data_IF_080635152004
#
_entry.id   IF_080635152004
#
_cell.length_a   1.000
_cell.length_b   1.000
_cell.length_c   1.000
_cell.angle_alpha   90.00
_cell.angle_beta   90.00
_cell.angle_gamma   90.00
#
_symmetry.space_group_name_H-M   'P 1'
#
loop_
_entity.id
_entity.type
_entity.pdbx_description
1 polymer ?
#
# COMPACT_ATOMS: atom_id res chain seq x y z
N UNK A 1 5.69 3.60 -8.84
CA UNK A 1 6.38 3.57 -7.69
C UNK A 1 5.36 3.51 -6.43
N UNK A 2 6.26 2.33 -5.45
CA UNK A 2 5.40 2.05 -4.14
C UNK A 2 4.89 3.23 -3.16
N UNK A 3 3.55 3.34 -2.65
CA UNK A 3 3.51 4.30 -1.73
C UNK A 3 4.04 3.89 -0.85
N UNK A 4 4.83 5.16 0.10
CA UNK A 4 5.00 4.41 1.70
C UNK A 4 3.93 4.48 2.65
N UNK A 5 4.26 3.40 3.40
CA UNK A 5 3.18 2.99 4.19
C UNK A 5 3.93 3.06 6.05
N UNK A 6 2.75 3.38 6.53
CA UNK A 6 2.56 4.07 7.87
C UNK A 6 1.99 2.10 8.41
N UNK A 7 2.43 1.55 9.36
CA UNK A 7 1.67 0.96 10.45
C UNK A 7 1.93 0.75 11.80
N UNK A 8 0.40 0.87 12.51
CA UNK A 8 0.42 1.08 13.65
C UNK A 8 -0.41 -0.26 14.53
N UNK A 9 0.52 -0.70 15.17
CA UNK A 9 0.52 -1.64 15.70
C UNK A 9 -0.42 -1.44 17.11
N UNK A 10 -1.42 -1.66 17.78
CA UNK A 10 -2.08 -1.29 18.70
C UNK A 10 -2.82 -2.45 19.27
N UNK A 11 -3.44 -2.05 20.42
CA UNK A 11 -5.07 -3.22 20.78
C UNK A 11 -6.26 -2.53 20.10
N UNK A 12 -7.48 -3.64 20.95
CA UNK A 12 -8.49 -3.28 19.68
C UNK A 12 -9.05 -2.37 20.13
N UNK A 13 -9.45 -1.87 21.60
CA UNK A 13 -9.55 -0.19 22.20
C UNK A 13 -8.78 0.94 21.45
N UNK A 14 -7.79 0.40 21.50
CA UNK A 14 -6.89 1.68 20.95
C UNK A 14 -7.01 1.79 19.21
N UNK A 15 -6.87 0.42 18.52
CA UNK A 15 -7.42 0.77 17.18
C UNK A 15 -9.14 1.32 16.72
N UNK A 16 -9.82 0.75 17.69
CA UNK A 16 -10.91 1.39 16.89
C UNK A 16 -11.50 3.18 17.46
N UNK A 17 -10.44 3.43 18.52
CA UNK A 17 -9.71 5.34 18.64
C UNK A 17 -9.24 5.91 17.85
N UNK A 18 -8.54 5.14 16.87
CA UNK A 18 -7.70 5.54 15.84
C UNK A 18 -8.05 5.56 14.73
N UNK A 19 -9.02 4.70 14.16
CA UNK A 19 -10.15 4.81 13.14
C UNK A 19 -11.19 5.70 13.39
N UNK A 20 -11.75 6.07 14.19
CA UNK A 20 -13.21 7.04 14.78
C UNK A 20 -12.26 8.47 14.43
N UNK A 21 -10.86 8.66 15.21
CA UNK A 21 -10.40 9.88 14.90
C UNK A 21 -10.01 10.08 13.19
N UNK A 22 -9.63 9.16 12.87
CA UNK A 22 -8.98 9.64 11.28
C UNK A 22 -10.78 9.51 10.50
N UNK A 23 -11.71 8.94 10.88
CA UNK A 23 -13.08 9.45 10.12
C UNK A 23 -13.62 11.00 10.48
N UNK A 24 -12.76 11.44 12.00
CA UNK A 24 -12.95 12.70 12.28
C UNK A 24 -12.21 13.83 11.87
N UNK A 25 -11.13 13.58 10.78
CA UNK A 25 -9.44 14.45 10.75
C UNK A 25 -9.92 14.74 9.14
N UNK A 26 -11.20 14.58 8.86
CA UNK A 26 -10.74 15.00 7.15
C UNK A 26 -12.38 14.08 6.64
N UNK A 27 -12.34 14.16 5.25
CA UNK A 27 -13.13 13.42 4.49
C UNK A 27 -13.53 12.21 4.61
N UNK A 28 -13.62 10.87 4.79
CA UNK A 28 -13.44 9.42 5.34
C UNK A 28 -14.16 8.69 4.30
N UNK A 29 -14.18 7.96 3.42
CA UNK A 29 -14.96 7.01 2.76
C UNK A 29 -14.30 5.54 3.01
N UNK A 30 -15.77 4.87 2.77
CA UNK A 30 -15.62 3.59 3.05
C UNK A 30 -15.53 2.81 2.04
N UNK A 31 -14.60 1.64 1.45
CA UNK A 31 -14.55 1.18 0.18
C UNK A 31 -14.22 -0.61 0.51
N UNK A 32 -14.43 -1.35 -0.43
CA UNK A 32 -13.98 -2.84 -0.04
C UNK A 32 -13.07 -3.43 0.62
N UNK A 33 -11.45 -2.59 -0.07
CA UNK A 33 -10.25 -2.85 -0.29
C UNK A 33 -9.40 -2.09 0.72
N UNK A 34 -9.25 -0.56 0.37
CA UNK A 34 -8.95 0.48 1.83
C UNK A 34 -10.10 1.14 1.66
N UNK A 35 -10.47 1.47 2.84
CA UNK A 35 -11.00 3.17 2.69
C UNK A 35 -10.20 4.44 2.65
N UNK A 36 -10.74 5.43 1.97
CA UNK A 36 -10.18 6.90 1.57
C UNK A 36 -10.57 7.80 2.14
N UNK A 37 -9.04 8.55 3.16
CA UNK A 37 -9.12 9.85 4.14
C UNK A 37 -8.43 10.66 3.05
N UNK A 38 -9.24 11.66 2.99
CA UNK A 38 -8.56 13.38 2.88
C UNK A 38 -8.76 14.45 3.42
N UNK A 39 -7.45 14.95 3.91
CA UNK A 39 -7.08 15.81 4.95
C UNK A 39 -6.15 16.84 4.21
N UNK A 40 -7.22 18.19 4.69
CA UNK A 40 -6.42 19.62 4.32
C UNK A 40 -6.17 19.60 2.19
N UNK A 41 -6.77 18.65 1.60
CA UNK A 41 -6.44 18.59 0.55
C UNK A 41 -5.25 17.25 0.03
N UNK A 42 -4.61 16.08 1.12
CA UNK A 42 -3.67 15.47 0.99
C UNK A 42 -4.58 14.12 1.14
N UNK A 43 -3.73 13.05 0.50
CA UNK A 43 -4.60 11.90 0.64
C UNK A 43 -4.56 10.28 0.81
N UNK A 44 -4.73 9.88 1.32
CA UNK A 44 -4.53 8.63 2.52
C UNK A 44 -5.42 7.56 2.04
N UNK A 45 -4.54 6.03 1.80
CA UNK A 45 -5.51 5.07 1.86
C UNK A 45 -5.05 4.52 3.26
N UNK A 46 -6.25 3.99 3.68
CA UNK A 46 -6.30 3.56 5.45
C UNK A 46 -6.59 1.82 5.09
N UNK A 47 -6.00 1.33 5.37
CA UNK A 47 -6.69 0.10 5.75
C UNK A 47 -6.56 -0.99 7.09
N UNK A 48 -8.40 -0.46 7.53
CA UNK A 48 -8.73 -0.72 8.46
C UNK A 48 -8.76 -2.57 9.16
N UNK A 49 -8.26 -3.29 8.39
CA UNK A 49 -8.22 -4.88 8.62
C UNK A 49 -6.65 -5.14 9.53
N UNK A 50 -6.79 -6.35 9.82
CA UNK A 50 -5.73 -6.34 10.82
C UNK A 50 -4.67 -7.75 9.65
N UNK A 51 -4.83 -7.59 8.52
CA UNK A 51 -4.34 -8.24 7.61
C UNK A 51 -2.53 -8.62 7.21
N UNK A 52 -1.77 -7.23 7.83
CA UNK A 52 -0.31 -7.28 7.56
C UNK A 52 -0.02 -7.83 9.21
N UNK A 53 -0.76 -8.29 10.01
CA UNK A 53 -0.46 -9.00 11.39
C UNK A 53 0.82 -10.33 10.16
N UNK A 54 -0.13 -10.56 9.42
CA UNK A 54 0.51 -12.29 8.74
C UNK A 54 2.04 -11.70 8.72
N UNK A 55 2.44 -10.94 8.48
CA UNK A 55 3.55 -10.08 8.27
C UNK A 55 4.61 -10.09 9.33
N UNK A 56 4.28 -10.35 10.32
CA UNK A 56 4.61 -10.18 11.90
C UNK A 56 5.12 -11.65 12.53
N UNK A 57 5.69 -11.97 12.95
CA UNK A 57 6.44 -12.87 13.70
C UNK A 57 5.68 -12.94 14.90
N UNK A 58 5.36 -14.05 15.31
CA UNK A 58 4.61 -14.38 16.50
C UNK A 58 5.34 -13.92 17.88
N UNK A 59 6.44 -14.41 18.13
CA UNK A 59 7.00 -14.20 19.20
C UNK A 59 7.61 -12.25 19.42
N UNK A 60 7.64 -11.57 18.28
CA UNK A 60 7.80 -10.17 18.23
C UNK A 60 6.39 -9.69 18.54
N UNK A 61 5.20 -10.04 17.81
CA UNK A 61 3.97 -9.77 18.34
C UNK A 61 3.64 -10.15 19.83
N UNK A 62 4.02 -10.72 20.64
CA UNK A 62 3.77 -11.55 21.78
C UNK A 62 4.58 -10.57 22.67
N UNK A 63 5.52 -10.02 22.53
CA UNK A 63 6.54 -9.23 22.99
C UNK A 63 6.32 -7.58 22.61
N UNK A 64 5.64 -7.45 21.99
CA UNK A 64 5.08 -6.33 22.02
C UNK A 64 3.47 -5.63 22.52
N UNK A 65 3.33 -7.03 22.65
CA UNK A 65 1.32 -7.02 23.35
C UNK A 65 1.02 -8.15 24.16
N UNK A 66 1.54 -7.85 25.48
CA UNK A 66 1.78 -9.23 26.01
C UNK A 66 0.77 -9.83 26.80
N UNK A 67 -0.36 -9.04 26.84
CA UNK A 67 -1.61 -9.21 27.18
C UNK A 67 -2.26 -8.72 26.94
N UNK A 68 -2.39 -9.03 25.63
CA UNK A 68 -3.45 -8.07 24.24
C UNK A 68 -3.06 -8.92 23.07
N UNK A 69 -4.41 -9.15 22.06
CA UNK A 69 -3.93 -9.39 20.86
C UNK A 69 -3.85 -8.13 20.02
N UNK A 70 -2.91 -8.07 19.29
CA UNK A 70 -2.38 -7.17 18.45
C UNK A 70 -3.35 -6.96 17.33
N UNK A 71 -3.51 -5.57 17.09
CA UNK A 71 -4.11 -5.08 15.93
C UNK A 71 -3.21 -4.16 15.10
N UNK A 72 -3.75 -3.65 13.96
CA UNK A 72 -3.41 -3.10 12.87
C UNK A 72 -4.28 -1.97 12.55
N UNK A 73 -3.69 -0.69 12.21
CA UNK A 73 -4.30 0.18 11.20
C UNK A 73 -2.97 0.63 10.18
N UNK A 74 -3.03 0.47 8.44
CA UNK A 74 -2.11 0.75 7.70
C UNK A 74 -2.59 1.88 7.07
N UNK A 75 -1.84 2.96 6.96
CA UNK A 75 -2.12 4.25 6.48
C UNK A 75 -1.32 4.10 5.47
N UNK A 76 -1.60 4.29 4.08
CA UNK A 76 -0.69 4.51 2.77
C UNK A 76 -0.54 5.95 2.09
N UNK A 77 0.52 6.96 2.01
CA UNK A 77 0.56 8.28 1.59
C UNK A 77 1.06 8.69 0.77
N UNK A 78 0.42 10.41 0.24
CA UNK A 78 1.78 10.76 -0.78
C UNK A 78 3.10 10.88 -0.47
N UNK A 79 3.22 12.02 0.28
CA UNK A 79 4.09 12.46 0.37
C UNK A 79 4.44 12.81 2.31
N UNK A 80 5.64 12.42 3.02
CA UNK A 80 5.47 12.50 4.38
C UNK A 80 5.58 13.30 5.23
N UNK A 81 5.44 14.48 4.27
CA UNK A 81 4.73 15.92 5.35
C UNK A 81 3.22 15.88 5.31
N UNK A 82 2.85 15.17 4.87
CA UNK A 82 1.26 15.25 4.89
C UNK A 82 0.67 13.97 5.76
N UNK A 83 1.01 13.45 5.86
CA UNK A 83 1.03 12.09 6.96
C UNK A 83 1.50 12.46 8.83
N UNK A 84 2.48 13.09 8.98
CA UNK A 84 2.65 13.80 10.25
C UNK A 84 1.59 14.26 10.78
N UNK A 85 1.37 15.15 10.94
CA UNK A 85 -0.22 15.89 11.08
C UNK A 85 -0.64 15.15 11.47
N UNK A 86 -1.34 14.45 10.56
CA UNK A 86 -2.52 13.59 10.81
C UNK A 86 -1.98 12.44 11.79
N UNK A 87 -0.85 11.73 11.26
CA UNK A 87 -0.31 10.44 12.62
C UNK A 87 -0.66 11.09 14.00
N UNK A 88 -0.16 12.48 14.41
CA UNK A 88 0.30 12.66 15.58
C UNK A 88 -1.25 13.10 16.33
N UNK A 89 -2.29 13.75 15.21
CA UNK A 89 -3.69 13.67 15.91
C UNK A 89 -4.06 12.97 15.85
N UNK A 90 -4.50 11.81 15.35
CA UNK A 90 -5.47 10.62 15.45
C UNK A 90 -4.43 9.56 16.62
N UNK A 91 -3.06 9.84 16.75
CA UNK A 91 -2.74 8.98 17.96
C UNK A 91 -1.85 9.64 18.94
N UNK A 92 -2.72 10.67 19.35
CA UNK A 92 -1.71 11.83 20.62
C UNK A 92 -2.64 11.17 21.68
N UNK A 93 -1.39 10.43 22.71
CA UNK A 93 -2.24 10.25 23.83
C UNK A 93 -3.20 8.50 24.27
N UNK A 94 -2.16 7.81 23.12
CA UNK A 94 -3.00 6.59 23.06
C UNK A 94 -1.50 5.86 23.06
N UNK A 95 -1.93 4.52 23.36
CA UNK A 95 -0.73 3.67 23.15
C UNK A 95 -0.27 2.49 22.28
N UNK A 96 0.81 2.14 21.88
CA UNK A 96 1.23 1.51 20.62
C UNK A 96 2.74 1.28 19.95
N UNK A 97 2.69 1.31 19.05
CA UNK A 97 3.75 1.45 18.20
C UNK A 97 3.42 1.83 16.91
N UNK A 98 5.01 2.23 16.23
CA UNK A 98 4.63 2.44 14.59
C UNK A 98 5.70 1.79 14.06
N UNK A 99 5.15 0.90 13.40
CA UNK A 99 6.70 0.18 12.36
C UNK A 99 6.57 1.33 10.92
N UNK A 100 7.71 1.41 10.94
CA UNK A 100 8.21 2.66 9.69
C UNK A 100 8.69 1.23 8.64
N UNK A 101 8.85 0.31 8.59
CA UNK A 101 8.95 -1.12 7.63
C UNK A 101 10.86 -0.97 7.69
N UNK A 102 11.61 0.58 8.21
CA UNK A 102 12.91 -0.16 8.23
C UNK A 102 13.29 1.01 9.51
N UNK A 103 13.35 0.15 10.78
CA UNK A 103 14.52 0.50 11.57
C UNK A 103 13.44 0.35 12.84
N UNK A 104 13.55 0.07 14.19
CA UNK A 104 12.67 0.00 15.61
C UNK A 104 11.76 0.31 15.44
N UNK A 105 10.75 -0.25 16.16
CA UNK A 105 9.54 -0.20 16.40
C UNK A 105 9.51 1.16 17.24
N UNK A 106 8.45 2.28 16.94
CA UNK A 106 8.45 3.36 17.64
C UNK A 106 7.49 3.52 18.51
N UNK A 107 7.21 3.98 20.18
CA UNK A 107 6.07 4.04 21.24
C UNK A 107 4.86 5.63 20.32
N UNK A 108 3.93 4.98 20.36
CA UNK A 108 3.52 6.20 20.08
C UNK A 108 3.65 7.19 21.32
N UNK A 109 3.77 7.22 22.00
CA UNK A 109 4.14 8.19 23.05
C UNK A 109 4.82 8.73 23.09
N UNK A 110 6.19 7.91 22.18
CA UNK A 110 7.53 8.57 21.89
C UNK A 110 7.49 9.81 20.83
N UNK A 111 6.33 9.59 19.77
CA UNK A 111 6.55 10.51 18.65
C UNK A 111 6.88 12.25 18.88
N UNK A 112 7.23 12.07 18.53
CA UNK A 112 8.15 14.08 18.92
C UNK A 112 7.21 15.13 18.26
N UNK A 113 6.79 16.06 19.02
CA UNK A 113 6.16 17.14 18.90
C UNK A 113 6.80 17.90 18.06
N UNK A 114 8.39 17.95 17.98
CA UNK A 114 9.00 18.49 17.00
C UNK A 114 9.39 17.71 15.70
N UNK A 115 9.88 18.12 14.55
CA UNK A 115 10.09 18.69 13.15
C UNK A 115 10.20 17.42 12.68
N UNK A 116 10.58 16.21 13.09
CA UNK A 116 10.81 14.94 12.24
C UNK A 116 10.93 13.38 13.51
N UNK A 117 10.54 12.53 12.67
CA UNK A 117 10.78 11.37 13.23
C UNK A 117 12.13 10.94 13.25
N UNK A 118 12.93 11.68 13.90
CA UNK A 118 13.73 11.05 13.91
C UNK A 118 14.30 10.85 15.79
N UNK A 119 15.14 9.70 15.86
CA UNK A 119 15.09 9.29 16.94
C UNK A 119 15.21 10.20 18.35
N UNK A 120 14.46 9.91 19.18
CA UNK A 120 15.80 9.95 20.73
C UNK A 120 17.23 9.79 21.08
N UNK A 121 18.02 10.13 20.67
CA UNK A 121 19.16 9.80 20.94
C UNK A 121 20.42 9.64 21.00
N UNK A 122 21.19 11.00 20.33
CA UNK A 122 22.67 11.42 20.53
C UNK A 122 22.12 12.89 20.48
N UNK A 123 22.87 13.69 21.48
CA UNK A 123 23.10 15.39 21.53
C UNK A 123 23.96 15.78 21.06
N UNK A 124 24.77 14.97 20.19
CA UNK A 124 26.19 16.09 19.84
C UNK A 124 26.48 15.37 18.34
N UNK A 125 25.79 14.91 17.56
CA UNK A 125 26.33 14.47 16.01
C UNK A 125 25.68 15.30 15.70
N UNK A 126 26.24 16.75 14.41
CA UNK A 126 25.78 17.53 13.56
C UNK A 126 25.79 16.77 12.28
N UNK A 127 25.70 15.41 12.30
CA UNK A 127 25.86 14.85 10.88
C UNK A 127 23.97 14.30 10.93
N UNK A 128 23.10 15.24 10.50
CA UNK A 128 21.57 14.37 10.44
C UNK A 128 21.66 13.50 9.35
N UNK A 129 22.16 12.44 10.30
CA UNK A 129 21.86 11.51 9.38
C UNK A 129 20.22 10.67 9.61
N UNK A 130 19.31 10.39 8.62
CA UNK A 130 17.91 10.24 9.09
C UNK A 130 17.74 8.59 9.75
N UNK A 131 17.00 8.75 10.66
CA UNK A 131 17.08 7.06 11.09
C UNK A 131 16.08 6.04 10.18
N UNK A 132 15.44 5.90 9.62
CA UNK A 132 15.25 5.65 8.12
C UNK A 132 15.67 5.60 7.24
N UNK A 133 16.80 5.25 6.94
CA UNK A 133 16.95 5.02 5.29
C UNK A 133 16.01 4.55 4.83
N UNK A 134 15.12 5.46 4.42
CA UNK A 134 14.41 5.14 3.06
C UNK A 134 15.31 5.08 2.10
N UNK A 135 16.49 4.92 1.63
CA UNK A 135 17.33 3.81 0.90
C UNK A 135 16.17 3.20 0.20
N UNK A 136 15.26 4.26 -0.65
CA UNK A 136 15.02 3.44 -2.32
C UNK A 136 16.20 2.70 -2.59
N UNK A 137 16.30 1.32 -1.81
CA UNK A 137 17.52 0.37 -2.06
C UNK A 137 16.54 -0.30 -3.78
N UNK A 138 17.47 0.07 -4.30
CA UNK A 138 17.23 -0.66 -5.75
C UNK A 138 18.72 -1.69 -5.71
N UNK A 139 17.88 -2.37 -4.60
CA UNK A 139 18.07 -3.71 -4.30
C UNK A 139 16.73 -4.54 -5.54
N UNK A 140 17.35 -4.94 -6.35
CA UNK A 140 16.20 -5.60 -7.48
C UNK A 140 15.08 -6.41 -6.43
N UNK A 141 14.02 -5.84 -6.50
CA UNK A 141 13.43 -6.60 -5.80
C UNK A 141 12.88 -7.79 -6.49
N UNK A 142 12.95 -8.94 -5.86
CA UNK A 142 12.72 -9.66 -6.28
C UNK A 142 11.05 -9.80 -6.92
N UNK A 143 10.63 -9.61 -7.68
CA UNK A 143 8.85 -9.43 -8.19
C UNK A 143 8.40 -10.94 -7.68
N UNK A 144 7.53 -10.73 -6.41
CA UNK A 144 6.30 -11.65 -6.20
C UNK A 144 4.98 -11.82 -6.85
N UNK A 145 5.07 -11.75 -8.15
CA UNK A 145 3.73 -12.31 -8.58
C UNK A 145 2.67 -13.20 -7.92
N UNK A 146 1.97 -12.33 -7.54
CA UNK A 146 0.96 -13.87 -6.23
C UNK A 146 -0.42 -13.84 -6.98
N UNK A 147 -0.64 -14.62 -7.41
CA UNK A 147 -2.03 -15.10 -7.98
C UNK A 147 -3.29 -14.72 -7.79
N UNK A 148 -4.13 -14.34 -7.79
CA UNK A 148 -5.24 -13.61 -7.83
C UNK A 148 -6.00 -15.00 -6.87
N UNK A 149 -6.19 -14.71 -5.54
CA UNK A 149 -6.89 -15.95 -3.97
C UNK A 149 -7.98 -15.97 -4.63
N UNK A 150 -8.68 -17.51 -4.63
CA UNK A 150 -9.69 -17.56 -4.80
C UNK A 150 -10.55 -17.83 -3.53
N UNK A 151 -10.66 -16.81 -2.67
CA UNK A 151 -11.43 -16.61 -1.81
C UNK A 151 -12.00 -15.32 -2.10
N UNK A 152 -13.07 -14.76 -1.05
CA UNK A 152 -13.83 -13.50 -1.30
C UNK A 152 -13.03 -12.11 -1.35
N UNK A 153 -12.02 -12.37 -0.54
CA UNK A 153 -10.87 -11.02 -0.76
C UNK A 153 -10.52 -10.83 -1.90
N UNK A 154 -9.94 -11.51 -2.48
CA UNK A 154 -9.56 -11.86 -3.52
C UNK A 154 -10.13 -11.85 -4.79
N UNK A 155 -11.33 -12.39 -5.21
CA UNK A 155 -12.23 -11.79 -6.23
C UNK A 155 -12.79 -10.41 -5.60
N UNK A 156 -12.92 -9.87 -4.55
CA UNK A 156 -13.11 -8.49 -4.31
C UNK A 156 -12.29 -7.54 -4.67
N UNK A 157 -11.24 -7.86 -4.45
CA UNK A 157 -9.99 -6.83 -5.27
C UNK A 157 -9.93 -7.26 -6.43
N UNK A 158 -9.74 -8.28 -7.33
CA UNK A 158 -9.66 -8.16 -8.84
C UNK A 158 -10.83 -7.66 -9.14
N UNK A 159 -11.99 -7.59 -9.07
CA UNK A 159 -13.02 -6.31 -9.44
C UNK A 159 -13.29 -5.44 -9.43
N UNK A 160 -12.39 -4.94 -8.33
CA UNK A 160 -12.14 -3.36 -7.87
C UNK A 160 -11.20 -2.84 -8.80
N UNK A 161 -10.16 -3.59 -8.97
CA UNK A 161 -9.22 -3.40 -10.02
C UNK A 161 -9.56 -3.32 -11.56
N UNK A 162 -9.96 -4.64 -11.60
CA UNK A 162 -10.90 -4.30 -13.04
C UNK A 162 -11.94 -3.10 -13.00
N UNK A 163 -12.65 -2.43 -12.17
CA UNK A 163 -13.29 -1.36 -12.63
C UNK A 163 -12.81 -0.18 -12.43
N UNK A 164 -11.58 0.16 -12.03
CA UNK A 164 -10.70 1.46 -11.87
C UNK A 164 -9.99 1.15 -13.40
N UNK A 165 -9.49 -0.52 -13.95
CA UNK A 165 -8.75 -0.30 -15.56
C UNK A 165 -9.73 0.27 -16.47
N UNK A 166 -11.28 -0.30 -15.65
CA UNK A 166 -12.40 0.17 -17.01
C UNK A 166 -12.42 2.02 -17.11
N UNK A 167 -12.10 2.18 -16.12
CA UNK A 167 -12.70 4.13 -15.64
C UNK A 167 -11.06 4.45 -16.49
N UNK A 168 -10.10 4.28 -16.15
CA UNK A 168 -8.53 4.63 -17.01
C UNK A 168 -8.54 4.29 -18.38
N UNK A 169 -8.85 3.42 -18.97
CA UNK A 169 -9.03 3.08 -20.21
C UNK A 169 -10.07 3.86 -21.18
N UNK A 170 -8.91 4.44 -22.25
CA UNK A 170 -10.05 5.57 -22.63
C UNK A 170 -9.92 4.80 -24.47
N UNK A 171 -10.58 5.18 -25.46
CA UNK A 171 -10.89 4.86 -26.64
C UNK A 171 -9.53 5.31 -27.75
N UNK A 172 -8.80 4.22 -27.94
CA UNK A 172 -7.42 4.34 -28.71
C UNK A 172 -6.46 3.58 -27.60
N UNK A 173 -6.72 3.22 -26.80
CA UNK A 173 -6.28 2.46 -25.45
C UNK A 173 -5.78 0.79 -26.28
N UNK A 174 -4.88 0.25 -26.33
CA UNK A 174 -4.77 -1.32 -26.78
C UNK A 174 -5.74 -2.00 -25.90
N UNK A 175 -5.77 -1.87 -24.67
CA UNK A 175 -6.47 -3.06 -24.18
C UNK A 175 -8.03 -2.12 -23.59
N UNK A 176 -8.33 -1.44 -24.39
CA UNK A 176 -9.72 -0.48 -24.30
C UNK A 176 -10.94 -1.64 -24.16
N UNK A 177 -11.42 -2.26 -23.46
CA UNK A 177 -12.93 -3.01 -23.91
C UNK A 177 -12.29 -4.42 -23.89
N UNK A 178 -10.82 -4.56 -23.62
CA UNK A 178 -10.50 -6.07 -23.81
C UNK A 178 -10.17 -7.10 -22.54
N UNK A 179 -9.79 -6.31 -21.36
CA UNK A 179 -10.05 -6.98 -20.02
C UNK A 179 -10.96 -7.75 -19.87
N UNK A 180 -11.16 -9.17 -19.45
CA UNK A 180 -11.81 -9.91 -18.83
C UNK A 180 -11.53 -10.50 -17.49
N UNK A 181 -10.96 -10.30 -17.27
CA UNK A 181 -9.99 -10.84 -15.75
C UNK A 181 -8.92 -9.86 -15.37
N UNK A 182 -8.27 -10.09 -14.02
CA UNK A 182 -7.45 -9.63 -13.19
C UNK A 182 -6.65 -11.24 -12.78
N UNK A 183 -5.57 -11.64 -12.84
CA UNK A 183 -4.64 -13.04 -12.73
C UNK A 183 -4.03 -12.92 -11.47
N UNK A 184 -3.16 -12.22 -11.53
CA UNK A 184 -2.03 -11.69 -10.46
C UNK A 184 -2.30 -10.77 -10.71
N UNK A 185 -1.40 -9.96 -8.94
CA UNK A 185 -1.05 -8.52 -8.91
C UNK A 185 0.58 -9.09 -9.24
N UNK A 186 1.22 -8.40 -9.18
CA UNK A 186 3.08 -7.87 -8.19
C UNK A 186 2.87 -7.43 -6.95
N UNK A 187 3.49 -8.13 -6.16
CA UNK A 187 3.47 -7.99 -4.49
C UNK A 187 4.89 -6.89 -4.36
N UNK A 188 6.00 -6.25 -5.29
CA UNK A 188 6.81 -5.34 -5.35
C UNK A 188 6.13 -4.22 -6.19
N UNK A 189 5.15 -4.25 -6.88
CA UNK A 189 4.83 -3.01 -7.48
C UNK A 189 3.58 -2.65 -7.73
N UNK A 190 2.58 -1.72 -7.99
CA UNK A 190 1.35 -1.68 -8.37
C UNK A 190 0.59 -2.58 -9.81
N UNK A 191 1.57 -2.98 -10.16
CA UNK A 191 1.51 -4.04 -11.56
C UNK A 191 0.43 -5.27 -11.62
N UNK A 192 -0.02 -5.24 -12.43
CA UNK A 192 -1.29 -6.41 -12.47
C UNK A 192 -1.54 -7.13 -13.97
N UNK A 193 -1.32 -7.96 -13.22
CA UNK A 193 -1.18 -9.60 -15.06
C UNK A 193 -3.10 -9.63 -15.18
N UNK A 194 -3.34 -9.45 -16.17
CA UNK A 194 -4.40 -9.11 -16.66
C UNK A 194 -4.86 -10.36 -18.27
N UNK A 195 -6.20 -11.13 -18.39
CA UNK A 195 -6.29 -11.41 -19.15
C UNK A 195 -6.92 -11.11 -19.85
N UNK A 196 -7.22 -10.83 -21.47
CA UNK A 196 -7.89 -10.40 -22.26
C UNK A 196 -8.86 -11.55 -23.07
N UNK A 197 -9.62 -10.63 -23.63
CA UNK A 197 -10.90 -11.49 -24.37
C UNK A 197 -10.77 -12.39 -25.40
N UNK A 198 -9.57 -12.58 -25.83
CA UNK A 198 -9.01 -13.37 -26.80
C UNK A 198 -8.20 -14.75 -26.42
N UNK A 199 -8.14 -14.59 -25.02
CA UNK A 199 -7.14 -15.20 -24.33
C UNK A 199 -5.61 -15.11 -24.02
N UNK A 200 -5.33 -14.05 -24.85
CA UNK A 200 -3.92 -13.43 -24.10
C UNK A 200 -3.91 -12.83 -22.87
N UNK A 201 -2.11 -12.26 -22.80
CA UNK A 201 -2.19 -11.75 -21.34
C UNK A 201 -1.82 -10.12 -21.44
N UNK A 202 -1.42 -9.22 -20.71
CA UNK A 202 -1.39 -8.40 -20.38
C UNK A 202 -0.50 -7.73 -18.72
N UNK A 203 0.35 -7.41 -19.00
CA UNK A 203 0.82 -6.24 -18.01
C UNK A 203 0.35 -5.06 -17.63
N UNK A 204 -0.10 -4.78 -16.81
CA UNK A 204 -0.64 -3.01 -16.80
C UNK A 204 -0.26 -2.31 -15.62
N UNK A 205 0.61 -1.58 -15.62
CA UNK A 205 1.00 -0.26 -15.02
C UNK A 205 -0.36 0.83 -14.56
N UNK A 206 -0.92 0.63 -13.80
CA UNK A 206 -2.32 1.45 -13.34
C UNK A 206 -1.79 2.92 -13.03
N UNK A 207 -2.29 3.60 -13.33
CA UNK A 207 -2.14 5.17 -12.88
C UNK A 207 -2.83 5.60 -11.29
N UNK A 208 -4.09 5.38 -11.29
CA UNK A 208 -4.88 4.84 -9.69
C UNK A 208 -5.56 6.18 -10.01
N UNK A 209 -5.61 6.92 -10.98
CA UNK A 209 -6.83 8.33 -11.18
C UNK A 209 -7.71 8.90 -11.01
N UNK A 210 -8.81 7.66 -11.25
CA UNK A 210 -9.74 6.95 -10.85
C UNK A 210 -10.87 8.12 -12.19
N UNK A 211 -9.96 9.04 -12.98
CA UNK A 211 -10.57 9.20 -13.95
C UNK A 211 -10.03 8.56 -15.45
N UNK A 212 -10.93 8.84 -16.57
CA UNK A 212 -10.09 8.80 -17.74
C UNK A 212 -9.03 8.90 -18.03
N UNK A 213 -7.60 8.39 -18.55
CA UNK A 213 -6.52 8.55 -19.11
C UNK A 213 -6.72 9.11 -20.94
N UNK A 214 -5.75 9.25 -20.67
CA UNK A 214 -5.02 9.43 -22.04
C UNK A 214 -5.07 8.38 -23.33
N UNK A 215 -5.02 8.62 -24.36
CA UNK A 215 -4.54 7.47 -25.26
C UNK A 215 -2.93 6.80 -24.74
N UNK A 216 -3.08 5.86 -24.67
CA UNK A 216 -1.64 5.77 -24.40
C UNK A 216 -0.77 4.92 -23.01
N UNK A 217 -2.00 5.45 -22.08
CA UNK A 217 -2.05 5.34 -20.73
C UNK A 217 -3.49 4.34 -19.50
N UNK A 218 -3.33 3.69 -18.97
CA UNK A 218 -1.94 3.35 -18.19
C UNK A 218 -0.94 2.34 -19.01
N UNK A 219 -0.09 2.53 -18.52
CA UNK A 219 1.17 1.69 -20.08
C UNK A 219 1.18 0.52 -19.55
N UNK A 220 0.90 -0.49 -20.81
CA UNK A 220 1.25 -1.88 -20.74
C UNK A 220 1.79 -2.62 -21.68
N UNK A 221 2.45 -4.07 -21.29
CA UNK A 221 2.95 -4.91 -21.99
C UNK A 221 2.12 -5.98 -22.32
N UNK A 222 2.00 -5.97 -23.40
CA UNK A 222 1.15 -7.26 -24.20
C UNK A 222 1.79 -8.66 -24.49
N UNK A 223 1.16 -9.58 -23.66
CA UNK A 223 2.56 -10.90 -23.43
C UNK A 223 2.04 -11.69 -24.37
N UNK A 224 1.10 -11.77 -25.55
CA UNK A 224 0.42 -12.83 -26.21
C UNK A 224 0.19 -14.31 -25.41
N UNK A 225 -0.46 -15.22 -25.95
CA UNK A 225 -1.54 -16.45 -25.70
C UNK A 225 -0.53 -17.59 -25.31
N UNK A 226 -0.61 -18.69 -24.39
CA UNK A 226 -0.11 -19.77 -24.21
C UNK A 226 1.70 -19.41 -23.23
N UNK A 227 2.51 -20.02 -24.28
CA UNK A 227 4.32 -20.65 -23.75
C UNK A 227 4.27 -19.07 -24.88
N UNK A 228 4.14 -18.32 -25.20
CA UNK A 228 4.93 -16.77 -25.48
C UNK A 228 4.20 -16.29 -24.35
N UNK A 229 3.49 -16.06 -23.65
CA UNK A 229 2.96 -15.22 -22.52
C UNK A 229 4.12 -15.41 -21.83
N UNK A 230 4.29 -16.89 -21.15
CA UNK A 230 4.99 -17.22 -20.09
C UNK A 230 6.44 -16.78 -20.37
N UNK A 231 6.80 -16.55 -21.77
CA UNK A 231 8.73 -16.74 -22.30
C UNK A 231 8.24 -15.20 -21.88
N UNK A 232 7.48 -14.27 -22.49
CA UNK A 232 7.33 -12.62 -22.43
C UNK A 232 7.27 -12.33 -21.03
N UNK A 233 6.50 -13.03 -20.36
CA UNK A 233 6.55 -12.99 -18.60
C UNK A 233 7.67 -12.54 -17.86
N UNK A 234 8.01 -13.95 -18.22
CA UNK A 234 9.61 -14.23 -17.81
C UNK A 234 10.65 -12.98 -17.89
N UNK A 235 11.01 -12.91 -19.18
CA UNK A 235 11.34 -11.37 -19.55
C UNK A 235 11.41 -10.00 -19.16
N UNK A 236 9.89 -9.91 -19.32
CA UNK A 236 9.70 -8.45 -18.19
C UNK A 236 10.16 -8.53 -16.95
N UNK A 237 9.86 -9.54 -16.09
CA UNK A 237 10.49 -9.71 -15.17
C UNK A 237 11.78 -9.51 -14.46
N UNK A 238 12.73 -9.86 -15.88
CA UNK A 238 14.06 -9.66 -15.90
C UNK A 238 14.42 -8.15 -15.91
N UNK A 239 13.52 -7.07 -16.31
CA UNK A 239 14.19 -6.22 -16.94
C UNK A 239 13.21 -5.15 -16.55
N UNK A 240 12.57 -5.10 -15.15
CA UNK A 240 11.91 -4.05 -14.41
C UNK A 240 12.71 -4.50 -12.92
#
# INVERSE_FOLDING_TARGET
MARPILIVLTDGDTKAQILARLQLAGEYVTEPVFDWLTVDGSYFEVDPTDTVLVEYEAPTLRALFPRSEPHTVTIEYGAREEVRPLLLEVTRGLEGVLDTTTGPFLRLSDLPASTWLARPGRPDSTEDEPLAFFEEHDLPREQSWQPVPDDTAGRRRARSVLAELERELVRGHPLFRRIVGVEAFDGASDDVLVRLDDGSYAIVHPTWTRRAERPGYPTCELLGTGAESALRFRQSVQWM
#
